data_IF_942963928718
#
_entry.id   IF_942963928718
#
_cell.length_a   1.000
_cell.length_b   1.000
_cell.length_c   1.000
_cell.angle_alpha   90.00
_cell.angle_beta   90.00
_cell.angle_gamma   90.00
#
_symmetry.space_group_name_H-M   'P 1'
#
loop_
_entity.id
_entity.type
_entity.pdbx_description
1 polymer ?
#
# COMPACT_ATOMS: atom_id res chain seq x y z
N UNK A 1 26.03 -2.36 -60.52
CA UNK A 1 24.14 -2.47 -60.26
C UNK A 1 23.36 -1.97 -58.95
N UNK A 2 22.59 -2.14 -58.87
CA UNK A 2 21.74 -1.43 -57.71
C UNK A 2 20.69 -2.23 -57.36
N UNK A 3 20.77 -2.16 -55.71
CA UNK A 3 19.18 -2.51 -54.99
C UNK A 3 19.48 -2.03 -53.70
N UNK A 4 18.79 -1.46 -52.77
CA UNK A 4 17.51 -1.16 -52.26
C UNK A 4 16.56 -2.38 -52.51
N UNK A 5 15.91 -2.39 -51.27
CA UNK A 5 14.93 -1.71 -50.49
C UNK A 5 14.72 -3.08 -49.23
N UNK A 6 13.95 -1.91 -48.10
CA UNK A 6 13.26 -1.20 -47.80
C UNK A 6 13.52 -0.95 -46.01
N UNK A 7 13.73 -0.05 -46.01
CA UNK A 7 13.00 1.20 -44.61
C UNK A 7 12.00 0.59 -43.94
N UNK A 8 12.06 0.36 -42.25
CA UNK A 8 10.83 0.27 -41.33
C UNK A 8 11.34 1.80 -39.97
N UNK A 9 11.05 2.77 -40.22
CA UNK A 9 10.89 3.83 -38.89
C UNK A 9 9.62 3.15 -38.05
N UNK A 10 9.80 2.86 -36.70
CA UNK A 10 8.21 2.78 -36.17
C UNK A 10 8.68 4.02 -35.06
N UNK A 11 7.90 5.01 -35.26
CA UNK A 11 8.08 6.22 -34.17
C UNK A 11 7.06 5.75 -33.08
N UNK A 12 7.54 5.95 -32.12
CA UNK A 12 6.84 5.82 -30.27
C UNK A 12 7.06 6.98 -29.22
N UNK A 13 6.72 8.24 -30.23
CA UNK A 13 6.32 9.58 -29.49
C UNK A 13 5.56 9.35 -28.19
N UNK A 14 6.01 8.72 -27.43
CA UNK A 14 5.53 8.88 -25.93
C UNK A 14 5.21 10.29 -25.30
N UNK A 15 4.17 10.69 -25.44
CA UNK A 15 3.98 12.45 -25.13
C UNK A 15 4.11 12.49 -23.53
N UNK A 16 5.23 12.99 -23.02
CA UNK A 16 4.97 13.58 -22.00
C UNK A 16 4.93 15.41 -21.27
N UNK A 17 3.13 14.96 -21.65
CA UNK A 17 1.84 15.84 -21.16
C UNK A 17 1.25 15.16 -20.04
N UNK A 18 1.62 15.44 -18.79
CA UNK A 18 0.56 15.89 -17.99
C UNK A 18 1.05 16.60 -16.86
N UNK A 19 0.50 18.40 -16.92
CA UNK A 19 0.50 19.41 -15.92
C UNK A 19 -0.56 18.80 -14.69
N UNK A 20 0.11 18.85 -13.85
CA UNK A 20 -0.82 19.05 -12.58
C UNK A 20 -0.90 19.94 -12.19
N UNK A 21 -2.60 20.42 -12.44
CA UNK A 21 -3.46 20.97 -12.32
C UNK A 21 -3.95 20.60 -10.98
N UNK A 22 -3.27 20.95 -9.40
CA UNK A 22 -4.12 21.09 -8.42
C UNK A 22 -5.53 21.78 -8.23
N UNK A 23 -6.20 21.15 -8.40
CA UNK A 23 -8.10 21.64 -7.59
C UNK A 23 -8.87 20.98 -6.77
N UNK A 24 -8.45 21.97 -5.48
CA UNK A 24 -9.48 21.55 -4.57
C UNK A 24 -11.01 21.98 -4.75
N UNK A 25 -11.74 21.12 -4.46
CA UNK A 25 -12.92 20.89 -4.44
C UNK A 25 -13.61 21.15 -2.92
N UNK A 26 -13.81 22.23 -2.72
CA UNK A 26 -14.08 22.40 -1.37
C UNK A 26 -15.93 22.54 -1.73
N UNK A 27 -16.58 21.74 -1.06
CA UNK A 27 -18.07 21.22 -1.13
C UNK A 27 -18.68 22.61 0.31
N UNK A 28 -18.89 23.25 -0.41
CA UNK A 28 -19.76 24.37 -0.03
C UNK A 28 -20.82 23.75 0.69
N UNK A 29 -21.42 23.42 2.07
CA UNK A 29 -23.03 23.21 2.67
C UNK A 29 -23.58 24.28 2.99
N UNK A 30 -24.89 24.49 1.52
CA UNK A 30 -25.52 25.92 2.21
C UNK A 30 -26.84 24.82 2.56
N UNK A 31 -26.97 25.11 3.67
CA UNK A 31 -28.21 24.62 4.92
C UNK A 31 -29.68 25.41 4.11
N UNK A 32 -30.81 25.00 3.63
CA UNK A 32 -31.87 25.12 3.10
C UNK A 32 -32.81 24.79 4.20
N UNK A 33 -33.44 25.73 4.91
CA UNK A 33 -34.29 25.38 5.90
C UNK A 33 -35.66 25.36 5.37
N UNK A 34 -36.11 23.65 4.84
CA UNK A 34 -37.73 23.14 4.37
C UNK A 34 -38.87 23.55 5.52
N UNK A 35 -39.43 24.55 5.34
CA UNK A 35 -40.65 23.79 6.60
C UNK A 35 -41.64 22.97 6.10
N UNK A 36 -42.36 22.72 7.23
CA UNK A 36 -43.20 21.43 7.26
C UNK A 36 -44.53 21.84 7.27
N UNK A 37 -45.07 20.93 6.36
CA UNK A 37 -46.85 20.88 6.55
C UNK A 37 -47.09 19.62 6.42
N UNK A 38 -48.12 19.09 6.78
CA UNK A 38 -48.45 17.11 6.99
C UNK A 38 -49.33 16.18 6.07
N UNK A 39 -49.06 15.39 5.89
CA UNK A 39 -50.18 14.32 5.68
C UNK A 39 -50.11 13.78 4.53
N UNK A 40 -49.82 12.39 3.98
CA UNK A 40 -50.91 11.43 3.91
C UNK A 40 -50.54 9.85 3.89
N UNK A 41 -51.33 8.85 3.99
CA UNK A 41 -51.05 7.86 4.44
C UNK A 41 -49.93 6.38 3.66
N UNK A 42 -49.44 5.73 4.67
CA UNK A 42 -48.81 4.47 4.13
C UNK A 42 -48.16 4.44 3.11
N UNK A 43 -46.72 4.72 2.69
CA UNK A 43 -45.78 2.99 2.11
C UNK A 43 -44.68 2.56 3.42
N UNK A 44 -44.93 0.99 3.26
CA UNK A 44 -44.56 0.02 4.11
C UNK A 44 -43.52 -0.12 3.40
N UNK A 45 -42.49 1.07 3.26
CA UNK A 45 -41.15 0.87 2.51
C UNK A 45 -39.95 0.04 3.33
N UNK A 46 -40.05 -0.98 3.33
CA UNK A 46 -39.26 -2.16 3.86
C UNK A 46 -37.19 -1.49 3.56
N UNK A 47 -36.83 -0.88 3.93
CA UNK A 47 -35.21 -0.22 3.63
C UNK A 47 -34.91 -1.77 4.35
N UNK A 48 -34.46 -2.62 3.82
CA UNK A 48 -33.68 -3.39 3.25
C UNK A 48 -32.08 -2.28 3.62
N UNK A 49 -31.53 -1.37 4.53
CA UNK A 49 -30.64 -0.77 4.42
C UNK A 49 -29.47 -1.88 4.12
N UNK A 50 -29.20 -1.43 2.98
CA UNK A 50 -28.11 -2.27 1.78
C UNK A 50 -26.64 -2.17 3.12
N UNK A 51 -26.22 -3.10 3.77
CA UNK A 51 -25.44 -3.15 4.50
C UNK A 51 -23.95 -3.56 3.78
N UNK A 52 -23.96 -3.04 2.82
CA UNK A 52 -22.38 -3.12 1.94
C UNK A 52 -21.63 -1.95 3.13
N UNK A 53 -20.72 -2.56 3.64
CA UNK A 53 -19.47 -2.54 4.29
C UNK A 53 -19.23 -0.97 3.30
N UNK A 54 -19.14 0.31 4.41
CA UNK A 54 -18.40 1.63 3.97
C UNK A 54 -16.92 1.41 4.27
N UNK A 55 -16.19 0.99 3.06
CA UNK A 55 -14.80 0.29 3.34
C UNK A 55 -14.05 1.47 3.18
N UNK A 56 -13.47 1.62 4.51
CA UNK A 56 -12.73 3.35 4.90
C UNK A 56 -11.90 3.88 3.78
N UNK A 57 -11.85 5.25 3.23
CA UNK A 57 -10.94 5.27 2.74
C UNK A 57 -9.37 5.25 2.72
N UNK A 58 -8.94 4.23 1.93
CA UNK A 58 -7.53 3.60 1.80
C UNK A 58 -6.57 4.40 1.63
N UNK A 59 -5.69 4.72 2.72
CA UNK A 59 -4.91 6.03 2.46
C UNK A 59 -2.95 4.93 2.32
N UNK A 60 -2.19 5.64 1.79
CA UNK A 60 -1.04 5.04 1.76
C UNK A 60 0.20 5.34 3.55
N UNK A 61 0.69 3.97 3.65
CA UNK A 61 1.23 3.94 4.92
C UNK A 61 2.43 3.73 4.82
N UNK A 62 3.86 4.68 4.50
CA UNK A 62 5.18 4.10 4.82
C UNK A 62 5.80 3.42 6.60
N UNK A 63 6.19 2.22 6.43
CA UNK A 63 6.05 1.32 7.76
C UNK A 63 7.74 0.95 7.83
N UNK A 64 7.76 0.92 9.00
CA UNK A 64 9.20 0.70 9.56
C UNK A 64 9.07 -0.73 10.39
N UNK A 65 9.72 -1.43 10.25
CA UNK A 65 9.27 -2.75 11.47
C UNK A 65 10.90 -3.06 11.98
N UNK A 66 11.46 -2.81 13.01
CA UNK A 66 12.80 -3.55 13.42
C UNK A 66 12.52 -4.90 13.39
N UNK A 67 14.01 -5.74 13.39
CA UNK A 67 13.87 -7.12 13.85
C UNK A 67 14.12 -6.67 15.19
N UNK A 68 14.26 -7.95 16.09
CA UNK A 68 14.54 -7.92 17.47
C UNK A 68 15.97 -8.50 17.36
N UNK A 69 16.70 -8.03 18.82
CA UNK A 69 17.87 -8.64 18.93
C UNK A 69 18.13 -9.68 18.36
N UNK A 70 19.40 -10.23 17.84
CA UNK A 70 19.44 -11.75 17.93
C UNK A 70 18.92 -12.61 17.04
N UNK A 71 17.61 -11.70 15.90
CA UNK A 71 16.38 -12.05 15.37
C UNK A 71 17.28 -12.54 14.02
N UNK A 72 18.17 -12.48 13.71
CA UNK A 72 18.90 -12.55 11.92
C UNK A 72 18.71 -13.79 11.65
N UNK A 73 19.04 -14.86 12.74
CA UNK A 73 19.58 -16.00 11.72
C UNK A 73 18.19 -16.84 11.75
N UNK A 74 16.99 -16.56 12.82
CA UNK A 74 15.34 -16.74 12.67
C UNK A 74 14.65 -15.91 11.71
N UNK A 75 15.19 -14.54 11.01
CA UNK A 75 14.64 -14.08 9.97
C UNK A 75 15.10 -15.39 8.82
N UNK A 76 16.25 -15.49 8.92
CA UNK A 76 17.09 -16.20 7.56
C UNK A 76 16.56 -17.76 7.04
N UNK A 77 15.62 -18.39 8.36
CA UNK A 77 14.79 -20.00 8.61
C UNK A 77 13.56 -19.48 8.06
N UNK A 78 12.46 -18.18 8.34
CA UNK A 78 11.23 -18.25 7.91
C UNK A 78 11.38 -17.68 6.57
N UNK A 79 12.39 -16.56 5.71
CA UNK A 79 12.33 -16.10 5.00
C UNK A 79 11.45 -16.39 3.80
N UNK A 80 11.56 -17.69 3.42
CA UNK A 80 10.93 -18.47 2.21
C UNK A 80 9.36 -18.63 2.30
N UNK A 81 8.93 -18.63 3.40
CA UNK A 81 7.56 -18.68 4.01
C UNK A 81 7.05 -16.73 4.05
N UNK A 82 7.65 -16.08 4.30
CA UNK A 82 7.51 -14.56 4.20
C UNK A 82 7.24 -14.16 2.96
N UNK A 83 8.00 -14.20 1.91
CA UNK A 83 8.61 -13.82 0.28
C UNK A 83 7.11 -14.49 -0.43
N UNK A 84 6.61 -15.84 -0.06
CA UNK A 84 5.80 -16.92 -0.49
C UNK A 84 4.39 -16.48 -0.03
N UNK A 85 4.28 -15.76 1.47
CA UNK A 85 2.84 -14.52 1.84
C UNK A 85 3.20 -13.24 1.21
N UNK A 86 4.07 -12.94 0.60
CA UNK A 86 3.89 -11.63 0.06
C UNK A 86 3.07 -11.67 -0.74
N UNK A 87 3.07 -12.95 -1.57
CA UNK A 87 2.04 -12.51 -2.91
C UNK A 87 0.73 -12.30 -2.93
N UNK A 88 -0.18 -13.01 -2.11
CA UNK A 88 -1.65 -12.34 -1.44
C UNK A 88 -1.73 -10.95 -1.34
N UNK A 89 -0.73 -10.03 -0.42
CA UNK A 89 -0.81 -8.56 -0.10
C UNK A 89 -0.10 -8.15 -1.48
N UNK A 90 0.00 -8.59 -2.17
CA UNK A 90 0.72 -7.51 -3.33
C UNK A 90 -0.64 -7.19 -4.19
N UNK A 91 -1.80 -8.59 -4.54
CA UNK A 91 -3.16 -8.87 -5.47
C UNK A 91 -4.36 -8.54 -4.48
N UNK A 92 -3.51 -8.04 -3.38
CA UNK A 92 -4.82 -7.66 -2.67
C UNK A 92 -4.99 -6.07 -2.70
N UNK A 93 -4.23 -5.42 -2.93
CA UNK A 93 -3.34 -4.18 -3.39
C UNK A 93 -2.86 -3.62 -1.80
N UNK A 94 -3.17 -4.49 -0.89
CA UNK A 94 -2.16 -4.13 0.32
C UNK A 94 -1.15 -3.33 0.43
N UNK A 95 0.05 -3.97 -0.19
CA UNK A 95 1.76 -4.02 -0.32
C UNK A 95 1.94 -3.36 -1.80
N UNK A 96 2.68 -2.41 -1.49
CA UNK A 96 3.25 -1.44 -2.67
C UNK A 96 4.85 -1.39 -2.76
N UNK A 97 5.28 -1.57 -2.07
CA UNK A 97 6.78 -2.19 -2.13
C UNK A 97 7.42 -2.71 -0.65
N UNK A 98 8.43 -3.52 -0.53
CA UNK A 98 8.60 -4.19 0.76
C UNK A 98 10.50 -4.27 0.58
N UNK A 99 10.98 -3.93 0.99
CA UNK A 99 12.92 -4.68 1.55
C UNK A 99 12.85 -4.63 3.24
N UNK A 100 14.48 -5.44 3.19
CA UNK A 100 15.17 -5.54 3.70
C UNK A 100 15.94 -3.96 4.46
N UNK A 101 15.97 -3.40 5.80
CA UNK A 101 17.01 -2.66 6.15
C UNK A 101 18.26 -3.51 6.58
N UNK A 102 19.19 -2.84 5.85
CA UNK A 102 20.44 -3.70 6.48
C UNK A 102 21.12 -2.28 7.39
N UNK A 103 22.23 -3.47 8.19
CA UNK A 103 22.90 -2.29 8.90
C UNK A 103 24.04 -1.41 8.06
N UNK A 104 24.74 -2.47 6.82
CA UNK A 104 25.57 -2.12 5.60
C UNK A 104 25.09 -2.73 4.48
N UNK A 105 26.14 -2.47 3.36
CA UNK A 105 25.84 -2.87 2.29
C UNK A 105 27.03 -4.13 2.32
N UNK A 106 26.22 -5.57 2.42
CA UNK A 106 27.21 -6.41 2.13
C UNK A 106 27.82 -6.77 0.93
N UNK A 107 29.04 -7.28 0.97
CA UNK A 107 30.05 -7.64 -0.22
C UNK A 107 29.26 -9.13 -1.03
N UNK A 108 29.99 -9.24 -2.13
CA UNK A 108 29.50 -10.23 -2.88
C UNK A 108 29.36 -11.77 -1.98
N UNK A 109 28.79 -12.67 -1.94
CA UNK A 109 28.61 -14.13 -1.32
C UNK A 109 28.81 -13.43 0.35
N UNK A 110 28.17 -12.67 0.97
CA UNK A 110 28.34 -11.86 2.20
C UNK A 110 26.75 -12.42 2.42
N UNK A 111 26.40 -12.93 3.49
CA UNK A 111 24.71 -12.65 3.81
C UNK A 111 24.49 -11.81 4.34
N UNK A 112 22.95 -10.91 3.82
CA UNK A 112 23.00 -9.42 4.08
C UNK A 112 22.58 -9.39 5.58
N UNK A 113 22.83 -7.97 6.65
CA UNK A 113 23.45 -7.82 7.93
C UNK A 113 21.94 -7.29 7.87
N UNK A 114 21.08 -8.54 7.61
CA UNK A 114 19.16 -7.63 7.90
C UNK A 114 18.81 -7.06 9.62
N UNK A 115 18.40 -6.05 9.47
CA UNK A 115 18.13 -5.50 10.95
C UNK A 115 16.48 -4.57 11.50
N UNK A 116 15.62 -5.43 10.05
CA UNK A 116 14.51 -4.89 9.52
C UNK A 116 13.62 -5.04 8.42
N UNK A 117 12.55 -4.27 8.14
CA UNK A 117 12.21 -3.80 6.90
C UNK A 117 11.47 -2.75 6.86
N UNK A 118 11.49 -1.93 5.48
CA UNK A 118 10.88 -0.96 5.40
C UNK A 118 9.54 -1.51 4.16
N UNK A 119 8.24 -1.12 5.05
CA UNK A 119 7.54 -1.23 3.46
C UNK A 119 6.55 0.05 3.29
N UNK A 120 6.03 -0.03 2.34
CA UNK A 120 4.81 0.94 1.82
C UNK A 120 3.21 0.13 1.73
N UNK A 121 2.47 0.47 2.11
CA UNK A 121 1.35 -0.39 2.25
C UNK A 121 0.11 0.67 2.26
N UNK A 122 -1.06 -0.02 1.52
CA UNK A 122 -2.20 0.76 1.59
C UNK A 122 -3.46 0.08 2.76
N UNK A 123 -3.80 0.93 3.50
CA UNK A 123 -5.03 0.21 4.58
C UNK A 123 -5.61 1.63 5.25
N UNK A 124 -6.59 1.50 5.47
CA UNK A 124 -8.25 1.93 6.33
C UNK A 124 -7.78 3.00 7.23
N UNK A 125 -6.74 2.25 8.15
CA UNK A 125 -5.92 2.93 9.28
C UNK A 125 -4.71 2.37 9.53
N UNK A 126 -3.95 3.27 10.42
CA UNK A 126 -2.79 2.43 11.26
C UNK A 126 -2.92 1.25 11.88
N UNK A 127 -4.11 1.34 12.72
CA UNK A 127 -4.02 -0.11 13.39
C UNK A 127 -4.75 -1.58 12.64
N UNK A 128 -5.57 -1.33 11.38
CA UNK A 128 -5.28 -1.92 10.27
C UNK A 128 -3.97 -2.64 9.44
N UNK A 129 -3.12 -1.84 9.40
CA UNK A 129 -1.77 -1.66 9.13
C UNK A 129 -1.03 -2.77 10.38
N UNK A 130 -0.78 -2.38 11.48
CA UNK A 130 -0.37 -3.34 12.78
C UNK A 130 -1.25 -4.57 12.64
N UNK A 131 -2.04 -4.63 12.91
CA UNK A 131 -3.14 -5.69 12.86
C UNK A 131 -2.73 -7.00 11.79
N UNK A 132 -2.86 -6.37 10.30
CA UNK A 132 -2.37 -7.16 9.10
C UNK A 132 -0.94 -7.49 9.14
N UNK A 133 -0.20 -6.81 9.46
CA UNK A 133 1.06 -6.91 9.61
C UNK A 133 1.60 -7.72 11.02
N UNK A 134 0.95 -7.85 11.81
CA UNK A 134 1.13 -8.76 12.78
C UNK A 134 0.88 -10.40 13.04
N UNK A 135 -0.32 -10.61 11.75
CA UNK A 135 -0.36 -11.80 11.28
C UNK A 135 1.01 -12.60 10.23
N UNK A 136 2.30 -11.85 10.00
CA UNK A 136 3.43 -12.13 9.50
C UNK A 136 4.03 -12.91 10.23
N UNK A 137 5.05 -14.07 9.47
CA UNK A 137 5.43 -15.17 9.39
C UNK A 137 6.95 -14.51 10.25
N UNK A 138 7.43 -13.08 10.14
CA UNK A 138 8.01 -12.74 11.14
C UNK A 138 7.48 -12.09 12.58
N UNK A 139 6.51 -11.78 12.58
CA UNK A 139 5.69 -11.21 13.66
C UNK A 139 5.43 -12.19 14.63
N UNK A 140 5.13 -13.67 13.79
CA UNK A 140 4.55 -14.90 14.44
C UNK A 140 5.58 -15.56 15.53
N UNK A 141 6.81 -15.81 14.33
CA UNK A 141 8.07 -15.98 14.61
C UNK A 141 8.93 -15.46 15.19
N UNK A 142 8.74 -14.32 15.94
CA UNK A 142 9.24 -13.47 16.97
C UNK A 142 10.09 -12.34 16.70
N UNK A 143 10.34 -12.82 14.84
CA UNK A 143 11.74 -11.71 14.01
C UNK A 143 10.97 -10.47 14.71
N UNK A 144 10.14 -10.17 14.43
CA UNK A 144 9.60 -8.78 14.20
C UNK A 144 9.58 -7.93 15.70
N UNK A 145 10.08 -6.52 16.09
CA UNK A 145 9.53 -5.72 16.89
C UNK A 145 8.07 -5.14 16.29
N UNK A 146 7.01 -5.39 16.92
CA UNK A 146 5.70 -5.21 16.88
C UNK A 146 5.41 -4.13 17.85
N UNK A 147 6.27 -3.99 18.60
CA UNK A 147 6.33 -2.85 19.71
C UNK A 147 7.01 -1.19 18.94
N UNK A 148 7.91 -1.99 18.37
CA UNK A 148 8.89 -0.80 18.02
C UNK A 148 8.52 -0.64 16.49
N UNK A 149 7.04 -0.95 16.17
CA UNK A 149 6.62 -0.48 15.22
C UNK A 149 6.43 1.08 14.43
N UNK A 150 7.21 1.60 13.15
CA UNK A 150 6.81 2.94 13.32
C UNK A 150 5.23 2.94 11.99
N UNK A 151 4.20 3.85 12.42
CA UNK A 151 3.49 3.51 10.97
C UNK A 151 2.89 4.82 10.47
N UNK A 152 3.93 5.43 9.31
CA UNK A 152 3.73 7.21 9.01
C UNK A 152 2.67 6.85 7.94
N UNK A 153 1.84 7.69 8.15
CA UNK A 153 1.02 8.47 6.43
C UNK A 153 1.54 8.66 5.66
N UNK A 154 1.49 8.40 4.31
CA UNK A 154 2.43 8.79 3.30
C UNK A 154 2.33 9.21 2.12
N UNK A 155 2.46 9.99 1.02
CA UNK A 155 1.94 9.68 0.07
C UNK A 155 3.12 10.02 -0.73
N UNK A 156 3.37 8.53 -2.16
CA UNK A 156 4.11 8.81 -2.91
C UNK A 156 4.00 9.88 -3.66
N UNK A 157 5.11 10.68 -4.46
CA UNK A 157 5.56 11.32 -5.11
C UNK A 157 6.12 10.39 -6.67
N UNK A 158 6.81 9.40 -6.66
CA UNK A 158 7.33 8.73 -7.26
C UNK A 158 7.76 7.27 -6.32
N UNK A 159 7.66 6.59 -7.98
CA UNK A 159 7.45 4.90 -7.33
C UNK A 159 8.69 4.16 -8.80
N UNK A 160 9.74 3.66 -8.59
CA UNK A 160 11.02 3.28 -9.53
C UNK A 160 11.64 1.93 -8.92
N UNK A 161 11.89 0.81 -9.81
CA UNK A 161 12.46 -0.18 -9.45
C UNK A 161 14.33 0.47 -9.58
N UNK A 162 14.87 -0.15 -9.02
CA UNK A 162 16.48 -0.48 -9.43
C UNK A 162 16.49 -1.64 -10.47
#
# INVERSE_FOLDING_TARGET
MASRNTFVLLNSRCSFQHLYQYQHRIAAATNLVARQCPSCSSINSRLQRNMGSIAGAKNEYMVIVPDKEGALQKRIEVRGVHLANTKPMIDSGFLKFGGAMLEFHPKESQTPPMKGSVLLVVAESSEAVREQLSKDIYATSGVWDIEKMQITPFKSAIRLAL
#
